data_IF_444882976191
#
_entry.id   IF_444882976191
#
_cell.length_a   1.000
_cell.length_b   1.000
_cell.length_c   1.000
_cell.angle_alpha   90.00
_cell.angle_beta   90.00
_cell.angle_gamma   90.00
#
_symmetry.space_group_name_H-M   'P 1'
#
loop_
_entity.id
_entity.type
_entity.pdbx_description
1 polymer ?
#
# COMPACT_ATOMS: atom_id res chain seq x y z
N UNK A 1 11.75 3.70 -15.58
CA UNK A 1 11.70 3.76 -14.00
C UNK A 1 11.31 2.59 -13.40
N UNK A 2 11.80 1.65 -12.63
CA UNK A 2 11.18 0.64 -12.05
C UNK A 2 10.39 1.06 -11.26
N UNK A 3 8.86 0.79 -11.83
CA UNK A 3 7.57 1.10 -10.97
C UNK A 3 7.08 -0.05 -10.18
N UNK A 4 7.63 -0.83 -8.87
CA UNK A 4 7.34 -1.64 -8.53
C UNK A 4 6.09 -1.66 -8.13
N UNK A 5 5.04 -1.81 -8.66
CA UNK A 5 3.54 -1.73 -8.57
C UNK A 5 2.79 -2.45 -9.12
N UNK A 6 1.76 -3.25 -8.65
CA UNK A 6 1.40 -4.50 -9.07
C UNK A 6 0.16 -3.52 -10.26
N UNK A 7 0.61 -4.02 -11.62
CA UNK A 7 -0.34 -3.80 -12.98
C UNK A 7 -1.39 -4.34 -13.47
N UNK A 8 -2.68 -3.72 -13.56
CA UNK A 8 -3.66 -4.46 -14.27
C UNK A 8 -4.03 -3.31 -15.35
N UNK A 9 -4.18 -4.57 -16.48
CA UNK A 9 -4.14 -3.69 -17.79
C UNK A 9 -3.66 -2.22 -17.99
N UNK A 10 -2.70 -2.18 -17.71
CA UNK A 10 -1.05 -1.48 -17.71
C UNK A 10 -1.63 0.00 -16.69
N UNK A 11 -2.78 0.00 -15.78
CA UNK A 11 -2.78 0.21 -14.87
C UNK A 11 -2.24 -0.02 -13.29
N UNK A 12 -1.19 0.82 -13.09
CA UNK A 12 -0.57 0.31 -11.55
C UNK A 12 -1.89 0.73 -10.70
N UNK A 13 -1.93 -0.29 -10.00
CA UNK A 13 -2.79 -0.41 -8.80
C UNK A 13 -2.09 -0.62 -7.23
N UNK A 14 -2.87 0.38 -6.49
CA UNK A 14 -2.94 0.71 -4.84
C UNK A 14 -3.79 -0.63 -4.21
N UNK A 15 -3.14 -1.51 -3.58
CA UNK A 15 -4.01 -2.20 -3.11
C UNK A 15 -3.76 -2.55 -1.42
N UNK A 16 -4.69 -2.02 -0.60
CA UNK A 16 -4.69 -2.36 0.64
C UNK A 16 -5.47 -3.91 1.07
N UNK A 17 -4.74 -4.69 2.04
CA UNK A 17 -5.47 -6.08 2.96
C UNK A 17 -5.88 -5.42 4.42
N UNK A 18 -6.75 -6.03 4.58
CA UNK A 18 -7.11 -5.63 5.86
C UNK A 18 -8.04 -6.96 6.77
N UNK A 19 -7.29 -7.22 7.78
CA UNK A 19 -7.80 -8.80 8.46
C UNK A 19 -8.21 -9.07 9.92
N UNK A 20 -8.84 -9.44 10.07
CA UNK A 20 -9.89 -9.87 11.59
C UNK A 20 -8.62 -9.79 12.73
N UNK A 21 -7.53 -9.89 12.14
CA UNK A 21 -6.55 -10.57 13.40
C UNK A 21 -5.91 -8.95 13.71
N UNK A 22 -6.02 -7.88 13.28
CA UNK A 22 -5.39 -7.09 13.89
C UNK A 22 -6.03 -5.97 14.83
N UNK A 23 -5.25 -6.02 15.51
CA UNK A 23 -5.69 -5.39 17.02
C UNK A 23 -5.14 -3.99 17.65
N UNK A 24 -4.14 -3.66 17.08
CA UNK A 24 -3.90 -2.26 17.38
C UNK A 24 -4.16 -1.36 16.25
N UNK A 25 -3.81 -2.28 14.95
CA UNK A 25 -4.23 -1.40 13.95
C UNK A 25 -5.58 -1.75 13.79
N UNK A 26 -6.74 -1.05 14.39
CA UNK A 26 -8.01 -0.87 14.22
C UNK A 26 -8.22 -0.41 12.77
N UNK A 27 -7.59 0.24 12.17
CA UNK A 27 -8.27 0.69 10.69
C UNK A 27 -8.22 -0.23 9.76
N UNK A 28 -7.30 -1.44 9.87
CA UNK A 28 -7.09 -2.99 8.94
C UNK A 28 -8.04 -3.90 9.78
N UNK A 29 -8.82 -3.51 10.41
CA UNK A 29 -9.79 -4.79 11.30
C UNK A 29 -10.85 -4.30 10.71
N UNK A 30 -11.73 -5.12 9.37
CA UNK A 30 -12.46 -4.39 8.44
C UNK A 30 -14.21 -5.32 9.52
N UNK A 31 -14.01 -6.28 10.22
CA UNK A 31 -14.73 -7.26 10.20
C UNK A 31 -14.10 -8.59 10.40
N UNK A 32 -15.31 -9.76 10.24
CA UNK A 32 -14.92 -11.10 10.79
C UNK A 32 -14.10 -12.11 9.41
N UNK A 33 -14.42 -10.77 8.42
CA UNK A 33 -13.22 -11.44 6.84
C UNK A 33 -11.93 -10.68 6.51
N UNK A 34 -10.78 -11.15 5.62
CA UNK A 34 -9.92 -10.55 5.12
C UNK A 34 -10.88 -9.18 3.98
N UNK A 35 -10.49 -8.37 3.63
CA UNK A 35 -10.81 -7.44 2.97
C UNK A 35 -9.74 -6.70 2.28
N UNK A 36 -9.81 -6.90 0.77
CA UNK A 36 -8.96 -6.12 -0.19
C UNK A 36 -10.00 -4.85 -0.50
N UNK A 37 -8.97 -3.46 -0.49
CA UNK A 37 -9.15 -2.44 -1.48
C UNK A 37 -7.85 -2.05 -2.31
N UNK A 38 -8.82 -2.36 -3.35
CA UNK A 38 -8.05 -2.29 -4.83
C UNK A 38 -8.80 -0.92 -5.26
N UNK A 39 -7.70 -0.47 -5.40
CA UNK A 39 -7.54 1.04 -6.52
C UNK A 39 -6.67 1.48 -7.04
N UNK A 40 -6.68 2.29 -8.38
CA UNK A 40 -6.12 2.59 -9.42
C UNK A 40 -4.96 3.81 -8.63
N UNK A 41 -4.00 3.23 -9.01
CA UNK A 41 -2.68 4.36 -7.97
C UNK A 41 -2.84 5.94 -8.13
N UNK A 42 -3.19 5.99 -9.54
CA UNK A 42 -3.23 7.69 -9.96
C UNK A 42 -4.13 8.99 -9.05
N UNK A 43 -5.35 7.91 -8.76
CA UNK A 43 -6.16 8.93 -7.62
C UNK A 43 -5.48 9.48 -6.50
N UNK A 44 -4.25 9.19 -6.09
CA UNK A 44 -3.82 8.83 -5.28
C UNK A 44 -2.55 10.13 -5.13
N UNK A 45 -2.13 10.67 -6.72
CA UNK A 45 -1.44 11.69 -7.24
C UNK A 45 -2.20 12.42 -7.17
N UNK A 46 -3.46 12.12 -7.52
CA UNK A 46 -4.36 13.35 -7.84
C UNK A 46 -4.67 13.97 -6.68
N UNK A 47 -5.28 13.45 -5.15
CA UNK A 47 -5.63 14.13 -4.42
C UNK A 47 -4.85 14.27 -2.78
N UNK A 48 -3.30 13.24 -3.22
CA UNK A 48 -2.31 13.20 -2.21
C UNK A 48 -0.72 13.48 -2.94
N UNK A 49 -0.60 14.01 -3.70
CA UNK A 49 0.75 13.99 -4.43
C UNK A 49 1.83 14.19 -3.58
N UNK A 50 2.54 13.70 -3.12
CA UNK A 50 3.89 14.09 -2.74
C UNK A 50 4.74 15.49 -3.38
N UNK A 51 4.26 15.54 -4.42
CA UNK A 51 5.38 16.94 -5.25
C UNK A 51 4.17 18.01 -4.63
N UNK A 52 3.04 17.89 -3.87
CA UNK A 52 2.20 18.89 -3.68
C UNK A 52 2.18 19.23 -2.55
N UNK A 53 1.98 21.09 -1.98
CA UNK A 53 2.02 21.38 -0.85
C UNK A 53 0.25 20.65 0.11
N UNK A 54 -0.43 20.65 -0.98
CA UNK A 54 -1.90 20.61 -0.39
C UNK A 54 -2.08 18.81 -0.41
N UNK A 55 -1.41 17.99 -1.15
CA UNK A 55 -1.10 16.63 -1.34
C UNK A 55 -0.57 16.09 -0.19
N UNK A 56 0.57 16.91 0.08
CA UNK A 56 1.00 16.84 1.52
C UNK A 56 0.62 17.19 3.22
N UNK A 57 -0.25 17.91 2.85
CA UNK A 57 -1.32 18.28 4.21
C UNK A 57 -2.44 16.95 4.08
N UNK A 58 -3.03 16.78 3.35
CA UNK A 58 -4.18 15.76 3.03
C UNK A 58 -3.47 14.67 3.95
N UNK A 59 -2.21 13.64 2.94
CA UNK A 59 -1.45 12.74 3.87
C UNK A 59 -1.07 12.89 5.23
N UNK A 60 -0.42 13.68 5.49
CA UNK A 60 -0.14 14.41 7.26
C UNK A 60 -1.88 14.38 8.05
N UNK A 61 -2.97 14.53 7.74
CA UNK A 61 -3.95 14.70 7.87
C UNK A 61 -4.88 13.63 8.01
N UNK A 62 -4.64 12.24 7.32
CA UNK A 62 -5.01 10.78 6.98
C UNK A 62 -3.90 10.05 8.07
N UNK A 63 -2.28 10.10 7.96
CA UNK A 63 -1.73 9.93 9.33
C UNK A 63 -2.03 10.37 10.40
N UNK A 64 -2.25 11.41 11.08
CA UNK A 64 -2.80 11.52 12.27
C UNK A 64 -3.83 11.11 12.09
N UNK A 65 -5.60 11.22 11.94
CA UNK A 65 -6.36 9.88 12.02
C UNK A 65 -6.01 8.55 11.91
N UNK A 66 -5.43 7.62 11.13
CA UNK A 66 -4.75 6.51 11.69
C UNK A 66 -4.26 6.64 13.11
N UNK A 67 -3.54 7.35 13.29
CA UNK A 67 -2.66 7.13 15.07
C UNK A 67 -3.79 7.65 15.74
N UNK A 68 -4.64 8.12 15.63
CA UNK A 68 -5.84 8.67 16.07
C UNK A 68 -6.63 7.44 17.03
N UNK A 69 -7.42 7.00 15.36
CA UNK A 69 -8.39 5.85 15.57
C UNK A 69 -7.09 4.21 15.92
N UNK A 70 -6.20 4.28 15.89
CA UNK A 70 -5.11 3.13 15.84
C UNK A 70 -4.71 3.45 17.59
N UNK A 71 -4.74 4.27 18.14
CA UNK A 71 -4.54 4.79 19.81
C UNK A 71 -3.04 5.02 19.89
N UNK A 72 -2.82 5.83 18.85
CA UNK A 72 -1.19 6.26 18.30
C UNK A 72 -0.17 5.47 17.27
N UNK A 73 -0.64 3.93 17.33
CA UNK A 73 -0.19 2.96 16.19
C UNK A 73 -0.22 3.48 14.59
N UNK A 74 1.20 3.80 14.50
CA UNK A 74 1.52 4.24 13.20
C UNK A 74 2.21 3.20 11.99
N UNK A 75 1.94 2.51 11.12
CA UNK A 75 2.99 1.57 10.60
C UNK A 75 4.51 2.26 10.16
N UNK A 76 5.61 2.18 10.12
CA UNK A 76 6.73 2.84 9.49
C UNK A 76 6.90 2.16 7.98
N UNK A 77 6.00 1.38 7.85
CA UNK A 77 6.25 1.22 6.22
C UNK A 77 5.26 2.21 5.54
N UNK A 78 4.46 2.98 6.57
CA UNK A 78 3.21 3.85 5.68
C UNK A 78 4.00 5.38 4.78
N UNK A 79 4.70 4.63 3.61
CA UNK A 79 5.88 6.27 3.33
C UNK A 79 5.06 6.28 2.06
N UNK A 80 5.48 7.06 0.91
CA UNK A 80 5.71 7.85 -0.18
C UNK A 80 5.75 6.98 -1.41
N UNK A 81 5.32 7.34 -2.85
CA UNK A 81 5.32 6.62 -3.89
C UNK A 81 6.64 6.34 -4.42
N UNK A 82 7.14 5.92 -5.17
CA UNK A 82 8.99 6.51 -5.86
C UNK A 82 10.09 6.25 -4.92
N UNK A 83 9.53 5.93 -3.58
CA UNK A 83 10.82 6.02 -2.53
C UNK A 83 10.95 4.46 -2.53
N UNK A 84 12.81 4.36 -2.87
CA UNK A 84 13.04 3.06 -2.89
C UNK A 84 13.16 2.56 -1.62
N UNK A 85 13.17 3.17 -0.52
CA UNK A 85 12.88 2.35 1.03
C UNK A 85 11.15 2.63 1.58
N UNK A 86 10.08 3.11 0.79
CA UNK A 86 8.91 2.46 0.78
C UNK A 86 8.62 2.01 0.08
N UNK A 87 8.78 0.50 -0.62
CA UNK A 87 8.36 0.07 -1.75
C UNK A 87 6.28 -0.47 -1.06
N UNK A 88 5.82 -0.21 -2.39
CA UNK A 88 4.72 -0.17 -2.02
C UNK A 88 4.05 -1.72 -1.75
N UNK A 89 4.46 -2.80 -1.54
CA UNK A 89 4.53 -3.82 -1.51
C UNK A 89 4.41 -4.58 0.33
N UNK A 90 5.41 -3.42 0.87
CA UNK A 90 5.20 -3.85 2.10
C UNK A 90 4.13 -2.61 2.59
N UNK A 91 3.54 -2.19 2.38
CA UNK A 91 2.11 -1.24 2.74
C UNK A 91 0.60 -1.95 2.31
N UNK A 92 0.68 -3.16 1.32
CA UNK A 92 -0.75 -4.00 1.47
C UNK A 92 -0.97 -4.57 2.25
N UNK A 93 0.63 -5.35 3.00
CA UNK A 93 -0.26 -6.14 4.60
C UNK A 93 1.13 -5.57 5.42
N UNK A 94 0.29 -4.69 5.97
CA UNK A 94 1.08 -4.08 7.48
C UNK A 94 1.28 -5.18 8.31
N UNK A 95 2.76 -4.93 8.48
CA UNK A 95 2.66 -5.70 10.06
C UNK A 95 2.56 -5.72 11.28
N UNK A 96 1.87 -6.55 12.13
CA UNK A 96 1.53 -6.22 13.50
C UNK A 96 2.23 -7.04 14.40
N UNK A 97 2.60 -7.24 15.66
CA UNK A 97 3.42 -8.30 16.45
C UNK A 97 2.55 -9.54 16.60
N UNK A 98 3.21 -10.51 15.79
CA UNK A 98 2.56 -11.88 15.79
C UNK A 98 2.46 -12.14 14.43
N UNK A 99 2.30 -10.88 13.25
CA UNK A 99 2.41 -11.45 12.25
C UNK A 99 3.49 -11.54 11.15
N UNK A 100 2.98 -12.09 9.98
CA UNK A 100 4.03 -11.92 9.21
C UNK A 100 4.88 -11.12 9.08
N UNK A 101 6.22 -11.54 9.28
CA UNK A 101 7.40 -10.18 8.60
C UNK A 101 7.88 -10.93 7.77
N UNK A 102 7.89 -9.96 6.38
CA UNK A 102 8.88 -10.69 5.09
C UNK A 102 9.73 -9.60 4.73
N UNK A 103 11.32 -10.35 4.68
CA UNK A 103 12.34 -9.72 3.62
C UNK A 103 12.22 -9.24 2.43
N UNK A 104 11.01 -10.01 1.69
CA UNK A 104 10.82 -9.68 0.19
C UNK A 104 9.40 -9.69 -0.31
N UNK A 105 9.46 -9.14 -1.11
CA UNK A 105 7.82 -9.14 -1.75
C UNK A 105 7.51 -11.03 -2.15
N UNK A 106 6.15 -11.45 -1.28
CA UNK A 106 5.83 -13.02 -1.66
C UNK A 106 5.47 -12.82 -3.25
N UNK A 107 4.50 -11.67 -3.48
CA UNK A 107 4.26 -11.78 -5.26
C UNK A 107 5.39 -12.86 -6.14
N UNK A 108 5.07 -13.47 -6.33
CA UNK A 108 5.95 -14.35 -7.73
C UNK A 108 4.95 -14.32 -9.08
N UNK A 109 5.30 -13.30 -10.08
CA UNK A 109 4.75 -13.84 -11.38
C UNK A 109 5.70 -14.15 -12.00
N UNK A 110 5.11 -15.40 -12.78
CA UNK A 110 5.91 -15.80 -14.04
C UNK A 110 5.94 -15.01 -14.85
N UNK A 111 6.59 -14.16 -15.72
CA UNK A 111 6.85 -13.88 -17.08
C UNK A 111 6.80 -14.89 -18.17
N UNK A 112 5.71 -14.80 -18.57
CA UNK A 112 5.66 -16.03 -20.09
C UNK A 112 6.52 -15.59 -21.27
N UNK A 113 7.81 -15.86 -21.71
CA UNK A 113 8.69 -15.21 -22.37
C UNK A 113 7.65 -15.07 -23.83
N UNK A 114 6.75 -15.39 -24.20
CA UNK A 114 6.16 -15.31 -25.26
C UNK A 114 5.24 -13.91 -25.49
N UNK A 115 4.92 -13.43 -23.61
CA UNK A 115 3.61 -12.21 -24.38
C UNK A 115 4.51 -11.15 -24.31
N UNK A 116 4.38 -10.48 -26.12
CA UNK A 116 4.58 -9.34 -26.79
C UNK A 116 4.17 -8.08 -25.86
N UNK A 117 4.14 -8.23 -24.74
CA UNK A 117 3.34 -6.88 -24.28
C UNK A 117 4.03 -6.29 -23.55
N UNK A 118 5.14 -6.50 -23.37
CA UNK A 118 6.50 -5.99 -22.45
C UNK A 118 7.77 -5.24 -23.15
N UNK A 119 7.22 -4.69 -24.83
CA UNK A 119 8.40 -4.05 -25.38
C UNK A 119 7.96 -2.29 -25.39
N UNK A 120 7.65 -2.40 -24.51
CA UNK A 120 7.50 -0.62 -24.09
C UNK A 120 8.09 -0.33 -22.26
#
# INVERSE_FOLDING_TARGET
MFEWTYHFAGLPMFINMSFPRHSAMKSRSLGGHIVFVVNPRENFDEVASAETESGRKVREKIRQRIADYNNGVVPDTLGFFGDRSSLEWKQYQLYEEGGLSLSRCPLHIKVDKTDHLNER
#
